data_IF_928642987633
#
_entry.id   IF_928642987633
#
_cell.length_a   1.000
_cell.length_b   1.000
_cell.length_c   1.000
_cell.angle_alpha   90.00
_cell.angle_beta   90.00
_cell.angle_gamma   90.00
#
_symmetry.space_group_name_H-M   'P 1'
#
loop_
_entity.id
_entity.type
_entity.pdbx_description
1 polymer ?
#
# COMPACT_ATOMS: atom_id res chain seq x y z
N UNK A 1 -2.79 -11.89 7.44
CA UNK A 1 -3.28 -11.44 6.56
C UNK A 1 -1.97 -11.06 5.07
N UNK A 2 -2.59 -10.97 4.05
CA UNK A 2 -1.23 -10.66 3.03
C UNK A 2 -1.88 -9.27 2.50
N UNK A 3 -0.95 -8.01 2.01
CA UNK A 3 -1.49 -6.97 0.94
C UNK A 3 -2.08 -7.50 -0.08
N UNK A 4 -2.75 -5.88 -0.31
CA UNK A 4 -3.77 -6.27 -1.85
C UNK A 4 -2.48 -5.67 -2.69
N UNK A 5 -2.77 -6.37 -3.89
CA UNK A 5 -2.09 -5.90 -5.15
C UNK A 5 -1.94 -4.80 -5.20
N UNK A 6 -2.81 -4.23 -5.34
CA UNK A 6 -3.02 -2.48 -5.17
C UNK A 6 -3.74 -1.98 -4.34
N UNK A 7 -2.60 -1.08 -4.31
CA UNK A 7 -3.46 -0.03 -3.27
C UNK A 7 -4.05 1.15 -4.08
N UNK A 8 -5.13 1.88 -3.37
CA UNK A 8 -5.14 2.88 -4.09
C UNK A 8 -4.68 4.31 -4.15
N UNK A 9 -4.68 5.11 -5.16
CA UNK A 9 -3.76 6.23 -5.14
C UNK A 9 -3.80 7.07 -3.94
N UNK A 10 -3.23 7.87 -3.63
CA UNK A 10 -3.69 8.96 -2.73
C UNK A 10 -4.37 10.37 -2.69
N UNK A 11 -5.11 10.81 -2.06
CA UNK A 11 -5.79 11.88 -2.45
C UNK A 11 -5.09 12.67 -1.28
N UNK A 12 -4.45 14.03 -2.07
CA UNK A 12 -4.18 15.31 -1.23
C UNK A 12 -4.93 15.55 -0.33
N UNK A 13 -5.04 16.40 0.31
CA UNK A 13 -6.10 17.03 1.36
C UNK A 13 -5.41 18.05 2.15
N UNK A 14 -6.36 19.49 2.45
CA UNK A 14 -5.17 20.33 2.77
C UNK A 14 -4.82 20.12 4.48
N UNK A 15 -5.82 19.53 5.41
CA UNK A 15 -5.56 18.98 6.47
C UNK A 15 -6.46 17.95 7.03
N UNK A 16 -5.43 16.80 7.90
CA UNK A 16 -6.12 16.25 8.75
C UNK A 16 -5.52 16.23 10.09
N UNK A 17 -6.96 15.33 10.42
CA UNK A 17 -7.13 15.75 12.24
C UNK A 17 -7.00 14.15 12.86
N UNK A 18 -6.91 14.22 13.84
CA UNK A 18 -6.89 12.95 15.09
C UNK A 18 -5.70 12.77 15.57
N UNK A 19 -5.48 11.14 16.14
CA UNK A 19 -4.83 11.08 16.59
C UNK A 19 -3.90 10.32 16.10
N UNK A 20 -2.57 10.91 15.95
CA UNK A 20 -1.65 10.35 14.69
C UNK A 20 0.01 9.42 15.62
N UNK A 21 -0.22 8.21 14.71
CA UNK A 21 1.50 7.59 15.42
C UNK A 21 2.54 7.64 14.65
N UNK A 22 3.46 7.61 14.93
CA UNK A 22 4.80 7.80 13.95
C UNK A 22 4.86 6.62 13.41
N UNK A 23 6.19 6.41 12.15
CA UNK A 23 6.06 5.02 11.13
C UNK A 23 6.47 4.13 12.51
N UNK A 24 7.77 4.73 13.17
CA UNK A 24 8.34 4.01 14.23
C UNK A 24 7.13 3.20 15.15
N UNK A 25 6.08 4.32 15.30
CA UNK A 25 5.45 3.55 16.50
C UNK A 25 4.17 2.12 15.57
N UNK A 26 4.25 2.55 14.39
CA UNK A 26 3.13 1.34 13.15
C UNK A 26 4.16 0.39 13.26
N UNK A 27 5.67 0.29 13.21
CA UNK A 27 6.76 -0.90 12.77
C UNK A 27 6.51 -1.77 14.42
N UNK A 28 6.71 -1.20 15.44
CA UNK A 28 6.46 -1.87 16.67
C UNK A 28 5.34 -2.27 17.11
N UNK A 29 4.10 -2.09 16.55
CA UNK A 29 2.79 -2.53 16.97
C UNK A 29 2.66 -3.78 15.52
N UNK A 30 3.15 -3.48 14.63
CA UNK A 30 3.03 -4.51 13.69
C UNK A 30 3.88 -5.79 13.53
N UNK A 31 5.15 -5.66 15.05
CA UNK A 31 5.95 -6.52 14.90
C UNK A 31 7.21 -6.77 14.36
N UNK A 32 7.50 -5.75 13.88
CA UNK A 32 8.72 -5.08 12.58
C UNK A 32 9.37 -4.43 12.70
N UNK A 33 11.14 -4.58 12.68
CA UNK A 33 12.11 -3.42 13.17
C UNK A 33 12.13 -2.15 11.86
N UNK A 34 11.87 -1.07 12.60
CA UNK A 34 11.85 0.00 11.68
C UNK A 34 13.34 0.41 11.24
N UNK A 35 13.49 -0.30 9.70
CA UNK A 35 14.68 -0.02 9.32
C UNK A 35 15.32 1.31 9.06
N UNK A 36 14.99 2.00 9.55
CA UNK A 36 15.01 3.22 9.52
C UNK A 36 15.40 4.76 10.61
N UNK A 37 16.39 5.52 10.21
CA UNK A 37 16.75 6.52 11.64
C UNK A 37 16.51 7.92 11.46
N UNK A 38 16.72 9.01 12.53
CA UNK A 38 16.23 9.62 12.08
C UNK A 38 14.90 10.56 12.35
N UNK A 39 14.67 11.55 11.87
CA UNK A 39 13.08 12.10 11.75
C UNK A 39 12.37 11.55 11.30
N UNK A 40 12.95 10.77 9.98
CA UNK A 40 12.40 10.18 8.72
C UNK A 40 11.12 9.14 9.32
N UNK A 41 11.30 8.40 10.40
CA UNK A 41 10.56 7.58 10.98
C UNK A 41 9.09 8.17 11.80
N UNK A 42 9.37 9.08 12.07
CA UNK A 42 8.48 10.30 12.79
C UNK A 42 7.37 11.06 12.12
N UNK A 43 7.51 11.11 10.80
CA UNK A 43 5.73 11.48 10.08
C UNK A 43 4.74 10.60 10.82
N UNK A 44 3.79 11.46 10.76
CA UNK A 44 2.97 10.82 11.50
C UNK A 44 1.77 10.53 10.89
N UNK A 45 1.00 9.12 10.56
CA UNK A 45 0.09 8.40 10.29
C UNK A 45 -0.87 8.48 11.33
N UNK A 46 -2.27 8.69 10.65
CA UNK A 46 -3.75 8.86 11.37
C UNK A 46 -4.13 7.58 10.70
N UNK A 47 -4.49 6.78 11.50
CA UNK A 47 -5.37 5.22 11.07
C UNK A 47 -6.53 5.25 11.41
N UNK A 48 -7.74 5.12 10.80
CA UNK A 48 -9.28 5.40 10.95
C UNK A 48 -9.83 3.77 10.39
N UNK A 49 -10.36 2.78 11.59
CA UNK A 49 -11.22 1.90 10.87
C UNK A 49 -12.40 2.03 10.71
N UNK A 50 -12.69 2.79 9.72
CA UNK A 50 -13.85 3.02 9.13
C UNK A 50 -14.44 2.97 7.69
N UNK A 51 -14.90 1.82 7.61
CA UNK A 51 -15.49 1.50 6.12
C UNK A 51 -15.11 0.20 5.29
N UNK A 52 -15.08 -0.06 4.32
CA UNK A 52 -15.03 -1.71 3.52
C UNK A 52 -13.55 -1.72 3.06
N UNK A 53 -13.06 -0.50 2.65
CA UNK A 53 -11.89 -1.00 1.70
C UNK A 53 -10.95 0.49 1.97
N UNK A 54 -9.80 -0.03 1.54
CA UNK A 54 -8.55 0.76 2.48
C UNK A 54 -8.37 2.19 1.39
N UNK A 55 -8.26 2.98 2.17
CA UNK A 55 -7.78 4.60 1.37
C UNK A 55 -6.78 5.41 2.08
N UNK A 56 -6.30 6.04 1.22
CA UNK A 56 -5.09 6.68 1.47
C UNK A 56 -5.58 8.41 1.39
N UNK A 57 -5.25 9.24 1.98
CA UNK A 57 -5.15 10.51 1.75
C UNK A 57 -4.14 11.02 2.71
N UNK A 58 -3.46 12.38 1.93
CA UNK A 58 -2.51 12.57 2.32
C UNK A 58 -1.62 14.57 2.47
N UNK A 59 -1.69 15.14 3.55
CA UNK A 59 -1.49 16.31 3.94
C UNK A 59 0.01 16.27 2.71
N UNK A 60 -0.31 17.73 2.01
CA UNK A 60 1.41 18.19 0.90
C UNK A 60 2.51 18.28 2.14
N UNK A 61 3.46 17.58 0.69
CA UNK A 61 4.82 17.58 1.43
C UNK A 61 5.22 16.54 2.08
N UNK A 62 6.59 16.68 2.01
CA UNK A 62 7.29 15.27 2.50
C UNK A 62 7.11 14.46 3.82
N UNK A 63 6.72 15.52 4.80
CA UNK A 63 6.27 15.00 6.10
C UNK A 63 4.94 15.55 6.56
N UNK A 64 4.11 15.87 5.54
CA UNK A 64 2.48 15.90 5.45
C UNK A 64 1.73 14.26 6.50
N UNK A 65 1.07 15.27 7.30
CA UNK A 65 0.13 14.07 7.90
C UNK A 65 -0.22 12.94 7.28
N UNK A 66 -0.24 11.80 6.85
CA UNK A 66 -1.06 10.78 6.16
C UNK A 66 -1.94 9.81 6.93
N UNK A 67 -3.57 9.93 6.54
CA UNK A 67 -4.38 9.03 6.98
C UNK A 67 -4.60 7.74 5.99
N UNK A 68 -4.30 6.47 6.80
CA UNK A 68 -5.22 5.97 6.14
C UNK A 68 -6.37 5.17 7.01
N UNK A 69 -7.36 4.83 6.04
CA UNK A 69 -8.19 4.59 5.88
C UNK A 69 -8.52 2.68 6.05
N UNK A 70 -8.77 1.88 6.94
CA UNK A 70 -8.36 0.45 7.13
C UNK A 70 -9.95 -0.25 6.93
N UNK A 71 -10.30 -0.84 6.36
CA UNK A 71 -11.27 -1.97 6.72
C UNK A 71 -11.95 -2.29 7.85
N UNK A 72 -13.05 -2.03 8.41
CA UNK A 72 -13.53 -2.40 9.68
C UNK A 72 -13.60 -3.67 10.49
N UNK A 73 -13.67 -4.76 9.33
CA UNK A 73 -13.29 -5.95 9.44
C UNK A 73 -11.78 -6.96 10.24
N UNK A 74 -11.00 -5.69 10.26
CA UNK A 74 -9.64 -5.73 11.05
C UNK A 74 -9.90 -5.29 11.93
N UNK A 75 -9.52 -6.56 13.12
CA UNK A 75 -10.00 -6.20 14.05
C UNK A 75 -8.76 -5.86 15.49
N UNK A 76 -7.59 -6.03 15.07
CA UNK A 76 -6.64 -6.28 15.57
C UNK A 76 -5.66 -5.00 15.26
N UNK A 77 -4.89 -4.54 16.33
CA UNK A 77 -4.40 -2.98 16.01
C UNK A 77 -2.80 -3.48 15.17
N UNK A 78 -2.39 -4.76 15.65
CA UNK A 78 -1.36 -4.99 14.55
C UNK A 78 -1.83 -5.07 13.25
N UNK A 79 -2.33 -5.77 12.87
CA UNK A 79 -2.66 -5.95 11.43
C UNK A 79 -3.48 -4.87 11.14
N UNK A 80 -3.92 -3.94 11.80
CA UNK A 80 -4.15 -2.53 10.86
C UNK A 80 -2.52 -1.74 10.85
N UNK A 81 -1.74 -1.74 11.74
CA UNK A 81 -0.40 -1.27 11.47
C UNK A 81 -0.06 -1.72 10.57
N UNK A 82 -0.09 -2.97 10.20
CA UNK A 82 0.14 -3.83 9.02
C UNK A 82 -0.07 -3.37 7.56
N UNK A 83 -1.71 -3.06 7.70
CA UNK A 83 -1.88 -2.59 6.31
C UNK A 83 -1.48 -1.08 5.89
N UNK A 84 -1.52 -0.53 7.60
CA UNK A 84 -1.14 1.06 7.10
C UNK A 84 0.41 1.10 6.28
N UNK A 85 1.10 0.62 7.38
CA UNK A 85 2.46 0.61 6.73
C UNK A 85 2.48 0.22 5.03
N UNK A 86 1.71 -0.86 4.68
CA UNK A 86 1.93 -1.64 3.30
C UNK A 86 1.08 -0.21 2.49
N UNK A 87 0.12 0.54 3.25
CA UNK A 87 -0.50 1.40 2.17
C UNK A 87 0.40 2.54 1.86
N UNK A 88 1.34 3.25 2.90
CA UNK A 88 2.70 4.16 3.41
C UNK A 88 3.80 3.23 2.11
N UNK A 89 3.95 2.20 2.12
CA UNK A 89 5.55 1.82 1.15
C UNK A 89 4.99 1.70 0.08
N UNK A 90 3.34 1.23 -0.86
CA UNK A 90 3.25 1.05 -2.22
C UNK A 90 2.11 2.21 -2.79
N UNK A 91 1.53 3.08 -1.81
CA UNK A 91 0.89 3.79 -2.53
C UNK A 91 1.52 4.80 -2.44
N UNK A 92 2.50 5.40 -1.01
CA UNK A 92 2.78 6.27 -1.38
C UNK A 92 4.26 6.72 -1.46
N UNK A 93 4.82 5.35 -1.97
CA UNK A 93 6.30 5.18 -1.90
C UNK A 93 6.98 5.57 -0.91
N UNK A 94 6.50 5.45 0.32
CA UNK A 94 7.48 5.66 1.24
C UNK A 94 8.95 4.84 1.94
N UNK A 95 9.84 5.13 2.13
CA UNK A 95 11.18 4.28 1.71
C UNK A 95 11.20 3.62 2.95
N UNK A 96 10.70 4.74 4.09
CA UNK A 96 10.86 3.95 5.60
C UNK A 96 10.08 2.83 5.73
N UNK A 97 8.56 2.59 5.27
CA UNK A 97 7.91 2.40 5.33
C UNK A 97 7.98 0.51 4.65
N UNK A 98 8.72 0.78 3.37
CA UNK A 98 8.95 0.18 2.27
C UNK A 98 10.36 -0.66 2.79
N UNK A 99 11.12 -0.18 3.22
CA UNK A 99 12.37 -0.49 3.62
C UNK A 99 11.92 -1.67 5.21
N UNK A 100 11.28 -0.80 6.29
CA UNK A 100 10.59 -1.64 7.41
C UNK A 100 9.82 -3.37 6.80
N UNK A 101 9.00 -3.08 5.79
CA UNK A 101 8.09 -4.35 5.74
C UNK A 101 8.66 -5.01 4.73
N UNK A 102 9.98 -5.08 4.23
CA UNK A 102 10.54 -5.84 3.44
C UNK A 102 11.20 -7.16 3.70
N UNK A 103 10.82 -7.94 2.99
CA UNK A 103 10.78 -9.81 3.65
C UNK A 103 9.94 -10.60 3.93
N UNK A 104 9.44 -9.72 4.95
CA UNK A 104 8.12 -9.92 5.82
C UNK A 104 6.75 -10.85 5.24
N UNK A 105 6.67 -12.17 5.59
CA UNK A 105 5.70 -12.62 4.85
C UNK A 105 4.12 -12.28 4.41
N UNK A 106 3.87 -11.67 5.72
CA UNK A 106 2.90 -10.48 5.40
C UNK A 106 2.57 -10.06 4.16
N UNK A 107 3.84 -9.01 4.30
CA UNK A 107 3.92 -7.57 3.03
C UNK A 107 4.04 -8.50 1.67
N UNK A 108 3.92 -9.60 1.44
CA UNK A 108 3.97 -9.89 0.18
C UNK A 108 2.21 -9.69 -0.44
N UNK A 109 2.45 -9.09 -2.02
CA UNK A 109 1.14 -8.74 -2.48
C UNK A 109 0.50 -10.52 -2.58
N UNK A 110 -0.84 -9.99 -2.33
CA UNK A 110 -1.75 -11.41 -2.51
C UNK A 110 -1.80 -11.99 -4.04
N UNK A 111 -1.62 -12.85 -4.03
CA UNK A 111 -2.14 -13.72 -5.30
C UNK A 111 -3.05 -12.94 -5.70
N UNK A 112 -3.09 -12.70 -7.23
CA UNK A 112 -4.81 -12.17 -7.84
C UNK A 112 -5.83 -13.56 -7.59
N UNK A 113 -6.52 -13.27 -7.29
CA UNK A 113 -7.79 -14.23 -7.37
C UNK A 113 -8.40 -14.49 -8.60
N UNK A 114 -8.41 -16.09 -8.81
CA UNK A 114 -8.72 -16.19 -10.52
C UNK A 114 -7.76 -16.92 -10.92
N UNK A 115 -7.69 -17.98 -12.02
CA UNK A 115 -7.20 -18.59 -13.48
C UNK A 115 -5.96 -17.81 -13.34
N UNK A 116 -4.67 -18.14 -12.63
CA UNK A 116 -3.08 -18.25 -12.65
C UNK A 116 -3.25 -17.86 -14.16
N UNK A 117 -3.27 -16.89 -14.86
CA UNK A 117 -2.65 -17.13 -16.46
C UNK A 117 -1.97 -17.77 -16.58
N UNK A 118 -2.75 -18.82 -17.76
CA UNK A 118 -1.95 -20.08 -18.05
C UNK A 118 -1.16 -20.16 -18.65
N UNK A 119 0.11 -20.11 -17.79
CA UNK A 119 1.61 -20.18 -18.88
C UNK A 119 1.85 -19.52 -20.37
N UNK A 120 1.10 -18.20 -20.40
CA UNK A 120 0.49 -17.99 -21.75
C UNK A 120 1.69 -16.69 -21.76
N UNK A 121 2.56 -17.20 -22.36
CA UNK A 121 4.11 -16.52 -23.06
C UNK A 121 3.94 -15.10 -23.32
N UNK A 122 3.94 -14.21 -22.60
CA UNK A 122 3.77 -12.99 -22.57
C UNK A 122 3.95 -12.84 -24.22
N UNK A 123 2.74 -12.14 -25.36
CA UNK A 123 3.09 -11.53 -26.44
C UNK A 123 3.98 -10.42 -26.62
N UNK A 124 4.52 -10.43 -27.69
CA UNK A 124 6.02 -9.46 -28.20
C UNK A 124 4.74 -8.49 -28.46
N UNK A 125 5.89 -7.37 -28.90
CA UNK A 125 5.17 -5.79 -29.49
C UNK A 125 4.49 -6.20 -31.03
N UNK A 126 5.10 -7.40 -31.66
CA UNK A 126 5.17 -7.73 -32.99
C UNK A 126 3.50 -8.42 -33.11
N UNK A 127 3.66 -9.57 -32.14
CA UNK A 127 2.00 -10.31 -32.09
C UNK A 127 1.00 -9.01 -31.67
N UNK A 128 1.31 -8.52 -31.23
CA UNK A 128 0.37 -7.37 -30.23
C UNK A 128 0.06 -6.73 -31.41
N UNK A 129 1.02 -6.15 -32.41
CA UNK A 129 0.25 -5.21 -33.58
C UNK A 129 -0.18 -5.99 -35.24
N UNK A 130 -0.09 -7.15 -34.92
CA UNK A 130 0.14 -8.41 -36.04
C UNK A 130 -1.42 -8.17 -35.55
N UNK A 131 -2.38 -9.19 -34.42
CA UNK A 131 -3.54 -9.15 -34.20
C UNK A 131 -4.29 -8.16 -33.83
N UNK A 132 -3.81 -6.49 -33.62
CA UNK A 132 -4.47 -5.50 -33.67
C UNK A 132 -4.94 -5.13 -35.28
N UNK A 133 -3.71 -5.00 -36.38
CA UNK A 133 -4.29 -5.27 -37.77
C UNK A 133 -5.52 -6.03 -38.20
N UNK A 134 -5.27 -7.27 -37.63
CA UNK A 134 -6.08 -8.58 -38.10
C UNK A 134 -7.70 -8.12 -37.46
N UNK A 135 -7.59 -7.41 -36.72
CA UNK A 135 -8.92 -6.91 -36.12
C UNK A 135 -9.83 -5.86 -36.88
N UNK A 136 -8.91 -4.57 -37.62
CA UNK A 136 -9.11 -4.00 -37.81
C UNK A 136 -9.83 -4.08 -39.23
N UNK A 137 -8.86 -5.42 -39.85
CA UNK A 137 -9.18 -5.39 -41.28
C UNK A 137 -10.16 -6.80 -41.78
N UNK A 138 -10.89 -6.94 -40.69
CA UNK A 138 -11.81 -8.07 -40.58
C UNK A 138 -13.31 -7.62 -39.85
#
# INVERSE_FOLDING_TARGET
MSLPVFFPAPVYVRQIRGHARSIEALCRLAGVECRALGNWVNRPVVIRALGNRVRVAAEPGDWGTVEITVPSIIDTEQEQARLALGALAYSLFDGVARASVAGHAWSRAAMPRGRRPGAARPKSNAERQLAFRRRIEG
#
